data_IF_911571247136
#
_entry.id   IF_911571247136
#
_cell.length_a   1.000
_cell.length_b   1.000
_cell.length_c   1.000
_cell.angle_alpha   90.00
_cell.angle_beta   90.00
_cell.angle_gamma   90.00
#
_symmetry.space_group_name_H-M   'P 1'
#
loop_
_entity.id
_entity.type
_entity.pdbx_description
1 polymer ?
#
# COMPACT_ATOMS: atom_id res chain seq x y z
N UNK A 1 50.51 -4.49 26.29
CA UNK A 1 50.36 -3.68 24.49
C UNK A 1 48.83 -4.29 24.18
N UNK A 2 48.22 -5.37 24.28
CA UNK A 2 47.28 -5.82 23.87
C UNK A 2 46.16 -4.82 23.56
N UNK A 3 45.65 -3.74 24.26
CA UNK A 3 44.64 -3.27 24.15
C UNK A 3 44.76 -2.18 23.16
N UNK A 4 45.92 -1.52 22.71
CA UNK A 4 45.48 -0.87 21.53
C UNK A 4 45.23 -1.32 19.89
N UNK A 5 44.82 -2.58 19.75
CA UNK A 5 44.68 -3.27 18.90
C UNK A 5 43.03 -3.55 19.12
N UNK A 6 42.73 -3.38 19.99
CA UNK A 6 41.11 -3.82 20.45
C UNK A 6 40.19 -3.01 19.87
N UNK A 7 40.33 -1.74 20.16
CA UNK A 7 39.18 -0.56 19.92
C UNK A 7 39.23 -0.33 18.86
N UNK A 8 40.41 -0.18 17.56
CA UNK A 8 40.30 -0.09 16.12
C UNK A 8 39.64 -1.46 15.78
N UNK A 9 39.88 -2.30 15.81
CA UNK A 9 39.49 -3.62 15.51
C UNK A 9 37.92 -3.71 15.89
N UNK A 10 37.46 -3.76 17.01
CA UNK A 10 36.11 -3.07 17.44
C UNK A 10 35.05 -2.15 16.60
N UNK A 11 35.72 -1.19 15.60
CA UNK A 11 35.52 -0.13 15.43
C UNK A 11 35.05 -0.80 13.33
N UNK A 12 36.13 -1.56 13.38
CA UNK A 12 35.81 -2.03 11.80
C UNK A 12 35.04 -2.60 11.60
N UNK A 13 35.31 -3.47 12.86
CA UNK A 13 33.89 -4.91 12.30
C UNK A 13 32.46 -4.21 12.73
N UNK A 14 32.12 -2.90 13.54
CA UNK A 14 31.20 -2.57 14.10
C UNK A 14 30.86 -1.57 12.17
N UNK A 15 31.83 -1.20 11.59
CA UNK A 15 31.64 -0.52 10.60
C UNK A 15 30.67 -1.51 9.33
N UNK A 16 31.30 -2.13 9.33
CA UNK A 16 31.23 -3.39 8.24
C UNK A 16 29.64 -3.85 8.27
N UNK A 17 29.12 -4.65 10.07
CA UNK A 17 28.32 -4.93 9.92
C UNK A 17 27.05 -3.42 9.84
N UNK A 18 27.22 -2.47 10.46
CA UNK A 18 26.37 -1.50 9.41
C UNK A 18 26.01 -1.14 8.58
N UNK A 19 27.14 -1.36 7.69
CA UNK A 19 27.41 -0.75 6.45
C UNK A 19 26.81 -2.57 5.41
N UNK A 20 26.57 -3.43 5.92
CA UNK A 20 25.76 -4.11 5.56
C UNK A 20 24.49 -4.45 5.88
N UNK A 21 24.06 -4.18 7.15
CA UNK A 21 22.68 -3.69 7.11
C UNK A 21 22.17 -2.71 6.55
N UNK A 22 22.69 -1.51 6.21
CA UNK A 22 22.20 -0.61 5.24
C UNK A 22 21.60 -1.27 3.93
N UNK A 23 22.88 -1.88 3.29
CA UNK A 23 22.90 -2.44 1.84
C UNK A 23 21.73 -3.25 1.66
N UNK A 24 21.23 -4.09 2.68
CA UNK A 24 20.48 -5.62 3.08
C UNK A 24 18.86 -4.44 3.03
N UNK A 25 18.90 -3.73 3.96
CA UNK A 25 17.73 -2.52 4.24
C UNK A 25 17.35 -2.13 2.51
N UNK A 26 18.27 -1.32 1.74
CA UNK A 26 18.14 -1.02 0.95
C UNK A 26 17.96 -1.73 -0.56
N UNK A 27 18.29 -2.82 -0.28
CA UNK A 27 17.75 -4.15 -1.30
C UNK A 27 16.49 -4.44 -1.07
N UNK A 28 16.07 -4.61 0.33
CA UNK A 28 14.57 -5.15 0.28
C UNK A 28 13.46 -3.97 0.39
N UNK A 29 13.77 -2.84 0.08
CA UNK A 29 13.04 -1.87 0.14
C UNK A 29 12.11 -1.69 -1.07
N UNK A 30 11.13 -2.19 -1.57
CA UNK A 30 10.22 -2.33 -2.64
C UNK A 30 9.64 -1.00 -2.93
N UNK A 31 9.64 -0.33 -3.89
CA UNK A 31 8.86 0.52 -3.79
C UNK A 31 6.71 0.68 -3.87
N UNK A 32 6.67 1.98 -2.96
CA UNK A 32 5.39 1.90 -2.83
C UNK A 32 4.48 1.73 -3.91
N UNK A 33 3.43 1.18 -4.34
CA UNK A 33 1.89 1.23 -5.25
C UNK A 33 1.35 2.14 -4.98
N UNK A 34 0.35 2.77 -6.11
CA UNK A 34 -0.57 3.62 -5.70
C UNK A 34 -1.26 3.24 -7.21
N UNK A 35 -2.80 2.22 -6.18
CA UNK A 35 -3.26 1.61 -7.08
C UNK A 35 -4.41 2.98 -6.82
N UNK A 36 -5.18 3.39 -8.35
CA UNK A 36 -6.00 4.69 -9.04
C UNK A 36 -7.42 3.86 -9.32
N UNK A 37 -8.31 3.83 -8.27
CA UNK A 37 -9.92 3.21 -9.38
C UNK A 37 -10.32 4.22 -8.89
N UNK A 38 -10.83 4.24 -10.94
CA UNK A 38 -11.73 5.38 -11.16
C UNK A 38 -12.91 4.35 -11.55
N UNK A 39 -14.12 4.95 -10.47
CA UNK A 39 -15.22 4.49 -10.34
C UNK A 39 -16.62 4.81 -11.14
N UNK A 40 -17.58 3.90 -11.96
CA UNK A 40 -18.30 4.43 -12.66
C UNK A 40 -19.71 3.52 -11.73
N UNK A 41 -20.91 4.39 -11.13
CA UNK A 41 -21.41 3.74 -10.18
C UNK A 41 -23.14 3.73 -10.66
N UNK A 42 -23.74 2.62 -11.19
CA UNK A 42 -24.58 3.15 -11.07
C UNK A 42 -26.02 2.69 -10.60
N UNK A 43 -25.66 1.61 -9.15
CA UNK A 43 -26.63 1.86 -8.02
C UNK A 43 -25.65 2.75 -6.64
N UNK A 44 -26.25 4.21 -7.01
CA UNK A 44 -25.60 4.62 -5.81
C UNK A 44 -26.04 4.11 -4.24
N UNK A 45 -27.26 3.86 -4.09
CA UNK A 45 -27.32 3.38 -2.62
C UNK A 45 -26.62 2.06 -1.98
N UNK A 46 -26.53 0.58 -2.74
CA UNK A 46 -25.99 -0.16 -2.90
C UNK A 46 -24.48 0.02 -3.08
N UNK A 47 -23.83 0.98 -3.48
CA UNK A 47 -22.36 1.30 -3.49
C UNK A 47 -22.33 1.58 -2.17
N UNK A 48 -23.22 2.63 -1.47
CA UNK A 48 -22.71 3.32 -0.03
C UNK A 48 -22.45 2.13 0.68
N UNK A 49 -24.21 1.93 0.50
CA UNK A 49 -24.28 1.15 1.77
C UNK A 49 -23.77 -0.43 2.09
N UNK A 50 -23.61 -1.07 0.64
CA UNK A 50 -23.23 -2.52 0.66
C UNK A 50 -21.63 -2.80 0.27
N UNK A 51 -21.34 -1.94 -0.56
CA UNK A 51 -20.13 -2.64 -0.95
C UNK A 51 -18.91 -1.79 -0.39
N UNK A 52 -19.06 -0.12 -0.07
CA UNK A 52 -18.02 0.28 0.66
C UNK A 52 -17.99 0.03 1.52
N UNK A 53 -18.95 -0.31 3.18
CA UNK A 53 -18.26 -0.71 4.22
C UNK A 53 -17.55 -1.81 4.54
N UNK A 54 -17.90 -2.99 3.67
CA UNK A 54 -16.60 -4.34 3.38
C UNK A 54 -15.48 -3.94 2.57
N UNK A 55 -15.53 -3.48 1.54
CA UNK A 55 -14.44 -2.57 0.67
C UNK A 55 -13.18 -1.95 1.09
N UNK A 56 -13.67 -1.10 2.21
CA UNK A 56 -13.02 -0.39 3.15
C UNK A 56 -12.41 -1.29 4.19
N UNK A 57 -12.94 -2.01 4.48
CA UNK A 57 -12.25 -3.08 5.59
C UNK A 57 -11.22 -3.81 5.14
N UNK A 58 -11.54 -4.33 3.85
CA UNK A 58 -10.41 -5.21 3.30
C UNK A 58 -9.48 -4.83 2.98
N UNK A 59 -9.70 -3.25 2.82
CA UNK A 59 -7.74 -2.26 2.34
C UNK A 59 -7.72 -2.54 3.74
N UNK A 60 -7.70 -1.98 4.93
CA UNK A 60 -7.45 -2.09 6.03
C UNK A 60 -6.94 -3.33 6.50
N UNK A 61 -7.35 -4.38 6.29
CA UNK A 61 -7.40 -5.39 6.61
C UNK A 61 -5.90 -5.95 6.30
N UNK A 62 -6.05 -5.83 5.02
CA UNK A 62 -4.63 -6.10 4.46
C UNK A 62 -3.23 -5.31 3.78
N UNK A 63 -3.40 -4.24 4.58
CA UNK A 63 -2.47 -3.30 4.83
C UNK A 63 -2.31 -2.61 3.76
N UNK A 64 -3.42 -1.94 2.91
CA UNK A 64 -3.46 -0.98 2.03
C UNK A 64 -4.11 0.69 3.16
N UNK A 65 -3.44 1.53 2.05
CA UNK A 65 -3.58 2.79 3.17
C UNK A 65 -4.38 4.10 2.12
N UNK A 66 -5.27 4.22 2.22
CA UNK A 66 -6.09 5.68 1.47
C UNK A 66 -5.38 6.72 1.34
N UNK A 67 -4.78 7.06 0.92
CA UNK A 67 -4.06 8.86 0.43
C UNK A 67 -5.29 9.85 0.10
N UNK A 68 -6.64 9.20 -1.05
CA UNK A 68 -7.39 9.63 -1.40
C UNK A 68 -8.75 9.19 -1.64
N UNK A 69 -9.85 9.62 -1.21
CA UNK A 69 -11.12 9.18 -1.21
C UNK A 69 -12.54 10.34 -1.73
N UNK A 70 -13.08 9.85 -2.63
CA UNK A 70 -14.08 11.00 -2.99
C UNK A 70 -14.47 11.48 -4.49
N UNK A 71 -15.73 11.97 -4.78
CA UNK A 71 -16.29 12.25 -6.08
C UNK A 71 -15.21 12.83 -7.32
N UNK A 72 -13.83 13.14 -6.38
CA UNK A 72 -13.28 14.20 -7.76
C UNK A 72 -13.36 15.07 -8.19
N UNK A 73 -12.44 16.09 -8.53
CA UNK A 73 -12.68 17.33 -9.43
C UNK A 73 -12.16 17.04 -10.79
N UNK A 74 -13.25 17.29 -11.80
CA UNK A 74 -12.74 16.94 -12.69
C UNK A 74 -11.81 18.44 -13.35
N UNK A 75 -10.58 18.35 -13.77
CA UNK A 75 -9.84 19.33 -14.65
C UNK A 75 -9.83 19.45 -15.45
N UNK A 76 -9.71 18.42 -16.33
CA UNK A 76 -9.65 17.84 -17.83
C UNK A 76 -10.42 16.29 -17.98
N UNK A 77 -10.69 16.44 -19.33
CA UNK A 77 -11.24 15.38 -20.06
C UNK A 77 -12.69 14.77 -19.49
N UNK A 78 -12.92 13.73 -19.07
CA UNK A 78 -13.97 13.47 -18.57
C UNK A 78 -13.98 12.30 -17.10
N UNK A 79 -14.58 12.79 -16.18
CA UNK A 79 -14.41 11.72 -15.02
C UNK A 79 -15.99 10.88 -15.12
N UNK A 80 -15.91 9.62 -14.59
CA UNK A 80 -16.94 8.86 -15.08
C UNK A 80 -17.85 9.53 -13.53
N UNK A 81 -19.36 9.24 -13.62
CA UNK A 81 -20.05 9.06 -11.83
C UNK A 81 -19.91 8.10 -11.08
N UNK A 82 -18.64 8.71 -10.32
CA UNK A 82 -17.99 7.68 -8.87
C UNK A 82 -17.13 8.01 -8.74
N UNK A 83 -16.74 7.90 -7.37
CA UNK A 83 -15.18 8.03 -6.67
C UNK A 83 -14.15 7.34 -7.06
N UNK A 84 -13.44 8.72 -7.08
CA UNK A 84 -11.93 8.28 -7.23
C UNK A 84 -11.16 7.97 -5.95
N UNK A 85 -10.77 6.88 -6.10
CA UNK A 85 -9.93 6.20 -5.04
C UNK A 85 -8.77 6.20 -4.79
N UNK A 86 -7.54 6.41 -4.37
CA UNK A 86 -6.07 6.41 -4.23
C UNK A 86 -5.67 5.82 -3.04
N UNK A 87 -5.41 4.34 -3.12
CA UNK A 87 -4.57 3.61 -2.76
C UNK A 87 -3.04 3.24 -2.65
N UNK A 88 -2.33 3.28 -1.08
CA UNK A 88 -0.74 3.00 -1.12
C UNK A 88 -0.98 1.64 -1.20
N UNK A 89 -0.13 0.84 -1.51
CA UNK A 89 0.51 -0.40 -0.79
C UNK A 89 2.09 -0.75 -0.37
N UNK A 90 2.72 -1.49 -0.01
CA UNK A 90 4.04 -1.45 0.25
C UNK A 90 4.89 -2.37 -0.79
N UNK A 91 3.52 -3.20 -1.60
CA UNK A 91 4.19 -3.37 -3.16
C UNK A 91 2.85 -3.75 -3.83
N UNK A 92 3.29 -4.29 -5.04
CA UNK A 92 2.30 -5.04 -6.23
C UNK A 92 1.51 -6.00 -5.89
N UNK A 93 2.77 -7.14 -4.71
CA UNK A 93 1.96 -8.55 -4.49
C UNK A 93 1.30 -8.11 -3.46
N UNK A 94 1.17 -7.48 -2.37
CA UNK A 94 0.55 -6.96 -1.48
C UNK A 94 -1.30 -6.75 -2.20
N UNK A 95 -0.75 -5.10 -3.02
CA UNK A 95 -2.08 -4.99 -4.22
C UNK A 95 -2.89 -5.94 -4.19
N UNK A 96 -1.90 -7.47 -4.99
CA UNK A 96 -2.65 -8.53 -5.99
C UNK A 96 -3.27 -9.39 -4.85
N UNK A 97 -2.37 -9.69 -3.41
CA UNK A 97 -3.37 -10.33 -2.55
C UNK A 97 -4.66 -9.95 -2.27
N UNK A 98 -4.48 -8.49 -1.68
CA UNK A 98 -6.01 -7.90 -1.59
C UNK A 98 -6.89 -8.15 -2.65
N UNK A 99 -6.67 -8.05 -3.73
CA UNK A 99 -7.58 -7.89 -4.88
C UNK A 99 -8.26 -9.32 -5.18
N UNK A 100 -7.26 -10.23 -4.86
CA UNK A 100 -7.51 -12.01 -5.31
C UNK A 100 -8.32 -12.20 -3.60
N UNK A 101 -8.48 -11.20 -2.34
CA UNK A 101 -9.07 -11.62 -1.34
C UNK A 101 -10.05 -12.12 -1.63
N UNK A 102 -10.77 -13.57 -0.73
CA UNK A 102 -12.45 -13.92 -0.87
C UNK A 102 -13.52 -12.42 0.41
N UNK A 103 -13.01 -11.57 0.61
CA UNK A 103 -13.27 -10.37 1.42
C UNK A 103 -13.85 -9.14 0.47
N UNK A 104 -12.98 -9.15 -0.46
CA UNK A 104 -12.92 -7.98 -1.38
C UNK A 104 -13.92 -8.95 -2.39
N UNK A 105 -13.79 -9.73 -3.03
CA UNK A 105 -14.46 -10.77 -3.86
C UNK A 105 -15.66 -10.90 -3.31
N UNK A 106 -16.18 -10.83 -2.07
CA UNK A 106 -17.44 -10.68 -1.47
C UNK A 106 -18.42 -9.57 -1.63
N UNK A 107 -17.74 -8.23 -1.21
CA UNK A 107 -17.64 -7.33 -1.59
C UNK A 107 -18.32 -6.56 -3.02
N UNK A 108 -17.38 -7.02 -3.82
CA UNK A 108 -17.85 -6.95 -5.19
C UNK A 108 -18.87 -7.66 -5.76
N UNK A 109 -19.71 -8.60 -5.39
CA UNK A 109 -20.92 -9.37 -5.58
C UNK A 109 -21.81 -8.46 -4.99
N UNK A 110 -21.99 -7.71 -4.22
CA UNK A 110 -23.41 -6.92 -3.59
C UNK A 110 -23.92 -5.68 -3.92
N UNK A 111 -22.29 -5.05 -4.40
CA UNK A 111 -22.59 -3.71 -5.26
C UNK A 111 -21.85 -3.50 -6.36
#
# INVERSE_FOLDING_TARGET
MKVRWIVPLSMLVGSILGAAAIQTLHAQAKPPVYMIAINEVRNQEGYTKEYVPPAQKSVKDHGGVYVAAGPGTQVTGNLPNGPVVILRWDSIEALQNWRNSPDLQAALKVG
#
